data_IF_324144774040
#
_entry.id   IF_324144774040
#
_cell.length_a   1.000
_cell.length_b   1.000
_cell.length_c   1.000
_cell.angle_alpha   90.00
_cell.angle_beta   90.00
_cell.angle_gamma   90.00
#
_symmetry.space_group_name_H-M   'P 1'
#
loop_
_entity.id
_entity.type
_entity.pdbx_description
1 polymer ?
#
# COMPACT_ATOMS: atom_id res chain seq x y z
N UNK A 1 -13.46 -10.05 -15.80
CA UNK A 1 -13.54 -10.90 -15.23
C UNK A 1 -15.02 -11.81 -15.62
N UNK A 2 -16.02 -11.47 -14.37
CA UNK A 2 -17.56 -11.79 -14.87
C UNK A 2 -18.35 -11.73 -15.98
N UNK A 3 -18.11 -10.11 -16.59
CA UNK A 3 -18.23 -9.91 -18.45
C UNK A 3 -17.88 -10.75 -19.37
N UNK A 4 -16.25 -11.52 -18.81
CA UNK A 4 -16.05 -12.58 -19.80
C UNK A 4 -16.54 -13.72 -19.26
N UNK A 5 -17.00 -14.24 -18.13
CA UNK A 5 -18.07 -15.43 -18.22
C UNK A 5 -17.23 -16.28 -17.04
N UNK A 6 -16.39 -15.67 -16.45
CA UNK A 6 -16.03 -15.92 -15.09
C UNK A 6 -16.95 -16.20 -13.55
N UNK A 7 -17.51 -17.57 -12.74
CA UNK A 7 -17.95 -16.87 -11.43
C UNK A 7 -16.75 -16.30 -10.43
N UNK A 8 -17.78 -15.53 -10.14
CA UNK A 8 -17.11 -14.32 -8.93
C UNK A 8 -15.93 -15.66 -7.95
N UNK A 9 -16.76 -16.76 -7.51
CA UNK A 9 -16.36 -17.17 -6.62
C UNK A 9 -14.84 -18.18 -6.88
N UNK A 10 -14.94 -18.39 -8.19
CA UNK A 10 -13.89 -18.55 -8.57
C UNK A 10 -12.50 -18.23 -8.45
N UNK A 11 -12.37 -16.78 -8.76
CA UNK A 11 -11.32 -16.08 -8.30
C UNK A 11 -11.14 -15.11 -7.13
N UNK A 12 -11.87 -14.33 -6.56
CA UNK A 12 -12.57 -13.54 -6.07
C UNK A 12 -11.63 -13.74 -4.20
N UNK A 13 -12.11 -15.08 -3.94
CA UNK A 13 -11.17 -15.49 -2.85
C UNK A 13 -9.51 -15.16 -3.04
N UNK A 14 -8.76 -14.83 -4.11
CA UNK A 14 -7.24 -14.67 -4.51
C UNK A 14 -7.29 -13.22 -4.92
N UNK A 15 -8.14 -12.62 -4.73
CA UNK A 15 -7.83 -10.80 -4.57
C UNK A 15 -7.42 -10.45 -3.42
N UNK A 16 -6.38 -9.40 -3.20
CA UNK A 16 -6.07 -9.29 -2.44
C UNK A 16 -5.67 -7.64 -2.59
N UNK A 17 -5.78 -6.87 -1.75
CA UNK A 17 -5.45 -5.26 -2.11
C UNK A 17 -3.89 -4.67 -1.43
N UNK A 18 -3.85 -3.61 -1.54
CA UNK A 18 -2.68 -2.67 -0.61
C UNK A 18 -2.95 -1.21 -0.32
N UNK A 19 -3.18 -0.80 0.78
CA UNK A 19 -3.17 0.06 1.33
C UNK A 19 -1.88 1.35 2.27
N UNK A 20 -2.01 2.09 2.10
CA UNK A 20 -1.26 2.87 2.80
C UNK A 20 -1.72 3.01 4.33
N UNK A 21 -1.56 3.61 5.27
CA UNK A 21 -1.62 4.45 6.62
C UNK A 21 -0.91 5.17 6.91
N UNK A 22 -1.36 6.63 7.28
CA UNK A 22 -0.96 7.88 7.31
C UNK A 22 -1.34 8.47 9.27
N UNK A 23 -1.21 9.43 8.92
CA UNK A 23 -0.76 10.09 10.21
C UNK A 23 -2.11 10.13 11.31
N UNK A 24 -3.43 10.07 10.87
CA UNK A 24 -4.70 9.89 11.44
C UNK A 24 -5.04 9.11 12.21
N UNK A 25 -4.80 8.71 13.46
CA UNK A 25 -5.04 7.07 13.76
C UNK A 25 -6.38 6.92 13.64
N UNK A 26 -7.56 7.88 14.27
CA UNK A 26 -8.69 7.19 14.24
C UNK A 26 -9.41 6.88 12.62
N UNK A 27 -8.94 7.86 11.32
CA UNK A 27 -9.26 7.99 10.27
C UNK A 27 -8.83 6.64 9.67
N UNK A 28 -7.28 6.41 9.92
CA UNK A 28 -7.15 5.29 9.39
C UNK A 28 -7.45 4.12 9.89
N UNK A 29 -7.71 3.60 11.22
CA UNK A 29 -8.68 2.72 11.14
C UNK A 29 -10.19 2.48 10.96
N UNK A 30 -10.70 3.80 10.71
CA UNK A 30 -11.89 3.46 10.36
C UNK A 30 -12.14 3.25 8.59
N UNK A 31 -11.05 3.51 7.83
CA UNK A 31 -10.51 3.59 6.50
C UNK A 31 -10.43 1.99 6.14
N UNK A 32 -9.93 1.15 7.19
CA UNK A 32 -9.82 0.10 6.47
C UNK A 32 -11.32 -0.84 7.51
N UNK A 33 -11.69 -0.35 8.47
CA UNK A 33 -13.45 -0.70 8.66
C UNK A 33 -13.90 -0.71 7.64
N UNK A 34 -14.06 0.32 6.76
CA UNK A 34 -15.21 0.78 6.17
C UNK A 34 -15.04 0.21 4.76
N UNK A 35 -13.58 -0.40 4.07
CA UNK A 35 -12.81 -0.66 3.32
C UNK A 35 -13.57 -2.38 3.02
N UNK A 36 -13.19 -3.06 4.52
CA UNK A 36 -13.78 -4.31 5.13
C UNK A 36 -15.31 -4.64 4.35
N UNK A 37 -16.21 -3.26 4.99
CA UNK A 37 -17.93 -3.76 5.38
C UNK A 37 -18.51 -3.20 3.92
N UNK A 38 -17.26 -2.20 2.82
CA UNK A 38 -17.95 -2.08 2.04
C UNK A 38 -17.83 -3.08 0.76
N UNK A 39 -16.25 -3.62 0.77
CA UNK A 39 -16.10 -4.97 -0.41
C UNK A 39 -17.16 -6.32 -0.05
N UNK A 40 -17.59 -6.59 1.16
CA UNK A 40 -18.35 -7.89 1.53
C UNK A 40 -19.70 -7.14 1.48
N UNK A 41 -19.86 -5.70 1.30
CA UNK A 41 -21.33 -5.74 1.10
C UNK A 41 -21.23 -5.65 -0.64
N UNK A 42 -20.53 -5.12 -1.42
CA UNK A 42 -20.62 -5.36 -3.07
C UNK A 42 -20.59 -6.56 -3.10
N UNK A 43 -19.51 -7.42 -2.50
CA UNK A 43 -19.12 -8.67 -3.86
C UNK A 43 -20.88 -9.52 -3.14
N UNK A 44 -21.40 -9.31 -2.10
CA UNK A 44 -22.60 -9.63 -1.95
C UNK A 44 -23.89 -9.36 -2.63
N UNK A 45 -24.04 -7.93 -2.54
CA UNK A 45 -25.08 -7.28 -3.11
C UNK A 45 -24.64 -7.17 -4.75
N UNK A 46 -23.81 -6.75 -5.28
CA UNK A 46 -23.51 -6.31 -6.84
C UNK A 46 -23.16 -7.81 -7.48
N UNK A 47 -22.63 -8.68 -7.08
CA UNK A 47 -21.51 -9.70 -7.98
C UNK A 47 -22.15 -10.49 -7.41
N UNK A 48 -23.23 -10.90 -6.19
CA UNK A 48 -23.86 -12.30 -5.93
C UNK A 48 -22.93 -12.86 -5.18
N UNK A 49 -21.68 -13.00 -4.23
CA UNK A 49 -20.99 -14.29 -4.52
C UNK A 49 -21.74 -14.69 -3.34
N UNK A 50 -21.30 -16.39 -3.41
CA UNK A 50 -22.08 -16.89 -2.32
C UNK A 50 -20.99 -17.87 -1.48
N UNK A 51 -19.35 -17.63 -1.86
CA UNK A 51 -18.70 -17.94 -0.91
C UNK A 51 -18.23 -16.81 -0.05
N UNK A 52 -17.96 -17.25 1.43
CA UNK A 52 -17.92 -16.27 2.46
C UNK A 52 -16.01 -15.52 2.06
N UNK A 53 -15.40 -16.52 1.73
CA UNK A 53 -13.51 -15.93 1.56
C UNK A 53 -14.35 -15.12 0.31
N UNK A 54 -15.03 -15.14 -0.42
CA UNK A 54 -14.98 -14.10 -1.54
C UNK A 54 -15.56 -12.66 -1.36
N UNK A 55 -16.28 -12.68 0.08
CA UNK A 55 -16.32 -11.08 0.51
C UNK A 55 -15.91 -10.77 1.59
N UNK A 56 -14.15 -11.77 1.89
CA UNK A 56 -13.23 -11.17 3.02
C UNK A 56 -12.14 -10.22 2.17
N UNK A 57 -12.30 -9.20 2.89
CA UNK A 57 -11.23 -8.31 1.85
C UNK A 57 -9.90 -8.55 2.36
N UNK A 58 -8.71 -9.27 1.31
CA UNK A 58 -7.44 -9.39 2.19
C UNK A 58 -6.58 -7.96 1.79
N UNK A 59 -5.88 -7.95 2.48
CA UNK A 59 -5.17 -6.97 2.55
C UNK A 59 -3.18 -6.30 3.05
N UNK A 60 -2.55 -6.04 2.23
CA UNK A 60 -1.42 -5.52 3.00
C UNK A 60 -1.27 -3.81 3.08
N UNK A 61 -0.47 -3.67 4.41
CA UNK A 61 -0.71 -2.39 4.64
C UNK A 61 1.39 -1.55 4.60
N UNK A 62 1.12 -0.79 4.22
CA UNK A 62 2.34 -0.06 4.29
C UNK A 62 1.96 0.98 4.87
N UNK A 63 3.09 1.69 6.01
CA UNK A 63 3.00 3.10 6.74
C UNK A 63 3.13 4.43 5.42
N UNK A 64 2.75 5.43 5.23
CA UNK A 64 2.56 5.92 4.02
C UNK A 64 3.98 6.96 4.33
N UNK A 65 4.90 6.29 3.43
CA UNK A 65 6.47 7.47 3.24
C UNK A 65 5.92 8.55 2.63
N UNK A 66 5.15 8.60 2.09
CA UNK A 66 4.92 10.42 1.40
C UNK A 66 4.66 11.33 2.70
N UNK A 67 4.48 10.66 4.23
CA UNK A 67 4.25 11.57 5.34
C UNK A 67 5.75 11.74 6.17
N UNK A 68 6.75 11.21 5.43
CA UNK A 68 7.71 11.18 6.06
C UNK A 68 8.47 12.12 5.62
N UNK A 69 9.59 12.75 6.76
CA UNK A 69 10.10 14.36 6.23
C UNK A 69 11.69 13.83 6.45
N UNK A 70 12.16 14.78 5.39
CA UNK A 70 14.08 15.32 5.65
C UNK A 70 14.21 15.73 6.97
N UNK A 71 13.20 16.38 7.67
CA UNK A 71 13.62 17.40 8.55
C UNK A 71 13.41 16.71 9.51
N UNK A 72 14.30 16.64 10.44
CA UNK A 72 14.06 15.85 12.09
C UNK A 72 13.83 14.18 11.86
N UNK A 73 14.94 13.29 11.15
CA UNK A 73 14.57 12.27 10.12
C UNK A 73 14.16 11.29 11.40
N UNK A 74 14.93 11.27 13.15
CA UNK A 74 14.23 10.82 13.93
C UNK A 74 12.45 10.33 14.10
N UNK A 75 12.11 11.53 14.27
CA UNK A 75 11.02 11.76 13.84
C UNK A 75 9.88 10.65 13.48
N UNK A 76 10.39 10.62 12.22
CA UNK A 76 9.58 9.34 11.64
C UNK A 76 9.62 8.32 12.32
N UNK A 77 10.04 7.75 12.92
CA UNK A 77 10.62 6.64 13.79
C UNK A 77 8.75 6.51 15.10
N UNK A 78 8.41 7.61 15.18
CA UNK A 78 7.08 8.02 15.97
C UNK A 78 6.03 8.24 14.75
N UNK A 79 6.00 8.87 13.75
CA UNK A 79 5.31 8.97 12.75
C UNK A 79 5.13 7.14 12.03
N UNK A 80 5.69 6.58 11.82
CA UNK A 80 5.78 5.01 11.57
C UNK A 80 5.05 3.99 12.58
N UNK A 81 5.57 4.33 13.93
CA UNK A 81 4.63 3.34 15.08
C UNK A 81 3.84 3.93 15.09
N UNK A 82 3.05 5.06 14.76
CA UNK A 82 1.61 5.59 15.01
C UNK A 82 0.82 5.16 13.98
N UNK A 83 1.63 5.52 12.41
CA UNK A 83 0.59 4.29 11.77
C UNK A 83 0.47 2.65 11.38
N UNK A 84 1.71 2.51 11.56
CA UNK A 84 1.23 0.66 12.11
C UNK A 84 0.70 0.69 13.14
N UNK A 85 0.56 1.33 14.29
CA UNK A 85 -0.53 0.88 15.20
C UNK A 85 -1.81 1.02 14.72
N UNK A 86 -2.52 1.91 13.78
CA UNK A 86 -3.21 2.59 13.04
C UNK A 86 -3.94 1.39 12.38
N UNK A 87 -2.96 0.69 11.39
CA UNK A 87 -2.86 -0.64 10.37
C UNK A 87 -3.43 -1.53 11.44
N UNK A 88 -2.41 -2.07 12.68
CA UNK A 88 -2.72 -3.14 13.19
C UNK A 88 -4.31 -3.24 13.96
N UNK A 89 -4.55 -1.77 14.57
CA UNK A 89 -5.95 -1.76 15.09
C UNK A 89 -7.29 -1.73 14.01
N UNK A 90 -6.94 -1.25 13.20
CA UNK A 90 -7.76 -1.00 11.50
C UNK A 90 -7.95 -3.07 11.02
N UNK A 91 -6.88 -3.95 11.31
CA UNK A 91 -7.22 -5.30 10.84
C UNK A 91 -6.66 -6.06 10.15
N UNK A 92 -5.04 -5.10 9.92
CA UNK A 92 -4.34 -5.15 8.55
C UNK A 92 -3.60 -7.03 8.90
N UNK A 93 -3.82 -7.89 7.32
CA UNK A 93 -2.84 -9.00 7.44
C UNK A 93 -2.01 -8.80 7.14
N UNK A 94 -1.00 -8.56 6.74
CA UNK A 94 0.32 -7.87 6.57
C UNK A 94 0.66 -6.42 6.87
N UNK A 95 1.93 -6.32 7.20
CA UNK A 95 2.20 -4.39 6.83
C UNK A 95 3.85 -4.67 7.02
N UNK A 96 3.76 -3.42 6.36
CA UNK A 96 5.45 -3.02 6.24
C UNK A 96 5.46 -1.60 6.68
N UNK A 97 6.51 -1.66 7.44
CA UNK A 97 7.12 -0.06 8.02
C UNK A 97 7.79 0.86 7.43
N UNK A 98 7.86 1.72 6.77
CA UNK A 98 8.82 2.41 6.63
C UNK A 98 10.05 2.96 7.88
N UNK A 99 11.38 2.74 6.80
CA UNK A 99 12.65 3.11 7.66
C UNK A 99 12.70 5.01 8.42
N UNK A 100 13.51 5.27 9.12
CA UNK A 100 13.02 6.69 9.19
C UNK A 100 14.15 7.43 8.40
N UNK A 101 14.91 7.09 7.52
CA UNK A 101 15.85 7.89 6.25
C UNK A 101 14.92 7.71 5.03
N UNK A 102 13.10 7.13 5.21
CA UNK A 102 12.39 6.98 3.57
C UNK A 102 12.51 8.28 3.05
N UNK A 103 12.51 9.38 3.29
CA UNK A 103 12.22 10.13 2.76
C UNK A 103 14.25 11.18 2.02
N UNK A 104 15.25 10.61 2.78
CA UNK A 104 16.33 10.79 2.27
C UNK A 104 17.35 10.05 1.23
N UNK A 105 17.18 8.48 1.51
CA UNK A 105 17.68 7.42 0.97
C UNK A 105 16.95 6.34 1.12
N UNK A 106 17.54 4.89 0.35
CA UNK A 106 17.34 3.39 0.50
C UNK A 106 17.70 3.37 2.03
N UNK A 107 17.27 2.22 2.95
CA UNK A 107 17.17 2.51 4.48
C UNK A 107 18.59 1.47 4.55
N UNK A 108 19.34 2.18 5.44
CA UNK A 108 20.50 1.73 6.44
C UNK A 108 19.92 0.15 7.13
N UNK A 109 20.89 -0.22 7.42
CA UNK A 109 20.82 -1.55 8.57
C UNK A 109 20.16 -1.56 9.49
N UNK A 110 20.64 -0.35 10.80
CA UNK A 110 20.34 0.42 11.68
C UNK A 110 18.56 0.95 11.71
N UNK A 111 18.67 1.23 10.07
CA UNK A 111 17.10 2.21 10.13
C UNK A 111 16.21 1.07 9.84
N UNK A 112 16.63 0.04 8.66
CA UNK A 112 16.16 -1.40 8.99
C UNK A 112 15.23 -2.17 10.26
N UNK A 113 16.60 -1.79 11.19
CA UNK A 113 16.10 -2.74 12.20
C UNK A 113 15.40 -2.19 13.29
N UNK A 114 15.66 -0.85 13.20
CA UNK A 114 14.64 -0.02 14.01
C UNK A 114 12.93 -0.44 13.14
N UNK A 115 12.95 -0.37 12.31
CA UNK A 115 11.59 -0.44 11.35
C UNK A 115 11.05 -1.72 11.62
N UNK A 116 11.53 -2.89 11.59
CA UNK A 116 11.14 -3.97 12.03
C UNK A 116 11.25 -4.29 13.56
N UNK A 117 11.65 -3.81 14.13
CA UNK A 117 11.46 -3.92 16.12
C UNK A 117 10.45 -2.73 16.22
N UNK A 118 9.96 -1.94 15.60
CA UNK A 118 8.78 -1.28 15.98
C UNK A 118 7.06 -2.22 15.63
N UNK A 119 7.54 -3.17 14.23
CA UNK A 119 6.28 -4.05 14.12
C UNK A 119 5.95 -5.13 15.52
N UNK A 120 7.47 -5.68 16.11
CA UNK A 120 8.41 -6.36 17.41
C UNK A 120 7.71 -5.81 18.38
N UNK A 121 7.82 -5.02 18.98
CA UNK A 121 7.05 -4.00 20.02
C UNK A 121 5.91 -3.91 19.93
N UNK A 122 5.10 -3.73 18.44
CA UNK A 122 3.52 -3.69 19.02
C UNK A 122 2.96 -4.99 19.17
N UNK A 123 3.32 -5.73 18.32
CA UNK A 123 3.03 -6.99 18.44
C UNK A 123 3.11 -7.99 19.99
N UNK A 124 4.34 -7.58 20.56
CA UNK A 124 4.58 -8.00 21.54
C UNK A 124 4.40 -7.80 22.83
N UNK A 125 4.39 -6.30 23.00
CA UNK A 125 4.07 -5.44 24.32
C UNK A 125 3.21 -4.37 24.59
N UNK A 126 3.05 -4.39 23.38
CA UNK A 126 1.17 -3.54 23.80
C UNK A 126 0.18 -4.18 23.94
N UNK A 127 -0.05 -4.91 23.64
CA UNK A 127 -1.92 -5.98 24.03
C UNK A 127 -2.75 -6.03 22.67
N UNK A 128 -2.01 -5.18 21.87
CA UNK A 128 -3.22 -4.87 21.02
C UNK A 128 -3.24 -6.48 19.80
N UNK A 129 -2.94 -7.34 20.12
CA UNK A 129 -2.81 -8.87 19.58
C UNK A 129 -3.99 -9.69 20.40
N UNK A 130 -4.51 -8.85 21.66
CA UNK A 130 -5.03 -9.81 22.09
C UNK A 130 -6.55 -9.62 22.20
N UNK A 131 -7.34 -9.07 21.13
CA UNK A 131 -8.23 -8.56 20.59
C UNK A 131 -8.45 -8.26 19.46
N UNK A 132 -9.67 -9.06 18.69
CA UNK A 132 -9.98 -8.26 17.52
C UNK A 132 -10.87 -6.91 17.65
N UNK A 133 -10.26 -5.69 16.45
CA UNK A 133 -11.67 -4.65 16.06
C UNK A 133 -11.30 -3.70 17.66
N UNK A 134 -10.60 -3.21 18.26
CA UNK A 134 -10.77 -2.72 20.06
C UNK A 134 -11.77 -1.52 19.93
N UNK A 135 -11.44 -0.72 18.64
CA UNK A 135 -12.43 0.28 18.68
C UNK A 135 -13.39 0.35 18.13
N UNK A 136 -14.30 -0.95 17.84
CA UNK A 136 -15.75 -1.20 17.80
C UNK A 136 -16.42 -0.61 18.61
N UNK A 137 -17.70 0.26 17.90
CA UNK A 137 -18.46 0.88 19.18
C UNK A 137 -18.20 1.86 19.69
N UNK A 138 -17.08 3.03 19.23
CA UNK A 138 -16.86 4.22 19.76
C UNK A 138 -17.27 4.99 18.60
N UNK A 139 -18.59 5.95 19.44
CA UNK A 139 -19.08 6.55 18.31
C UNK A 139 -18.43 7.29 17.58
N UNK A 140 -16.68 8.21 17.62
CA UNK A 140 -15.89 8.53 16.58
C UNK A 140 -16.10 7.60 15.39
N UNK A 141 -15.48 6.86 15.44
CA UNK A 141 -14.96 5.71 14.93
C UNK A 141 -16.00 5.28 13.78
N UNK A 142 -17.00 4.85 14.73
CA UNK A 142 -18.11 4.36 13.74
C UNK A 142 -18.97 5.82 12.74
N UNK A 143 -18.67 6.76 13.51
CA UNK A 143 -19.44 7.61 12.50
C UNK A 143 -18.69 7.97 11.16
N UNK A 144 -16.68 8.29 11.42
CA UNK A 144 -15.75 8.23 10.64
C UNK A 144 -15.87 6.91 9.58
N UNK A 145 -16.06 5.69 10.37
CA UNK A 145 -16.25 4.17 9.33
C UNK A 145 -17.70 4.50 7.92
N UNK A 146 -18.61 5.41 8.44
CA UNK A 146 -19.88 5.20 7.63
C UNK A 146 -19.49 6.79 7.13
N UNK A 147 -18.94 7.51 7.07
CA UNK A 147 -18.16 8.73 6.16
C UNK A 147 -17.65 8.44 5.26
N UNK A 148 -16.58 7.27 5.48
CA UNK A 148 -15.54 6.65 4.64
C UNK A 148 -16.63 6.15 3.53
N UNK A 149 -17.33 5.20 4.22
CA UNK A 149 -17.73 4.48 3.09
C UNK A 149 -19.12 5.19 2.13
N UNK A 150 -19.29 5.95 2.58
CA UNK A 150 -20.76 6.54 2.13
C UNK A 150 -19.33 7.50 0.91
N UNK A 151 -18.67 8.40 1.07
CA UNK A 151 -17.53 8.84 0.27
C UNK A 151 -17.31 8.16 -0.52
N UNK A 152 -16.67 6.88 -0.53
CA UNK A 152 -16.04 5.92 -0.85
C UNK A 152 -17.01 5.39 -2.32
N UNK A 153 -18.49 5.46 -2.14
CA UNK A 153 -19.59 4.89 -2.89
C UNK A 153 -19.98 6.06 -4.28
N UNK A 154 -19.68 7.14 -3.32
CA UNK A 154 -19.53 8.66 -4.18
C UNK A 154 -19.06 8.34 -5.18
N UNK A 155 -17.18 8.05 -5.04
CA UNK A 155 -16.07 7.84 -6.05
C UNK A 155 -16.65 6.39 -7.03
N UNK A 156 -16.91 6.04 -6.11
CA UNK A 156 -17.51 4.23 -6.83
C UNK A 156 -18.51 4.34 -7.95
N UNK A 157 -19.58 5.01 -7.37
CA UNK A 157 -20.84 5.12 -8.46
C UNK A 157 -20.27 6.11 -9.77
N UNK A 158 -19.49 7.58 -9.36
CA UNK A 158 -19.00 8.24 -10.24
C UNK A 158 -17.89 7.37 -11.05
N UNK A 159 -17.17 6.83 -10.65
CA UNK A 159 -16.06 5.68 -12.56
C UNK A 159 -17.30 5.18 -12.99
N UNK A 160 -17.98 4.64 -12.29
CA UNK A 160 -19.56 4.24 -13.03
C UNK A 160 -19.91 4.32 -14.09
N UNK A 161 -20.33 5.54 -13.52
CA UNK A 161 -20.89 6.56 -14.27
C UNK A 161 -19.99 6.92 -15.72
N UNK A 162 -18.11 6.81 -15.37
CA UNK A 162 -17.79 7.23 -16.64
C UNK A 162 -17.34 6.06 -17.45
N UNK A 163 -17.65 4.92 -17.37
CA UNK A 163 -17.80 3.63 -18.19
C UNK A 163 -16.49 2.44 -17.45
N UNK A 164 -16.40 2.53 -15.88
CA UNK A 164 -15.45 1.70 -15.15
C UNK A 164 -13.65 2.20 -14.78
N UNK A 165 -12.94 1.90 -14.38
CA UNK A 165 -12.01 2.50 -13.93
C UNK A 165 -10.50 2.60 -15.15
N UNK A 166 -10.40 1.85 -16.20
CA UNK A 166 -10.11 1.61 -17.08
C UNK A 166 -10.74 3.43 -18.03
N UNK A 167 -11.64 3.13 -18.21
CA UNK A 167 -12.20 4.91 -18.84
C UNK A 167 -11.89 6.00 -17.97
N UNK A 168 -12.25 6.03 -16.81
CA UNK A 168 -12.16 7.27 -15.96
C UNK A 168 -10.51 7.27 -15.96
N UNK A 169 -9.80 6.42 -15.83
CA UNK A 169 -7.69 6.96 -16.08
C UNK A 169 -8.08 7.44 -17.50
N UNK A 170 -8.11 6.76 -18.69
CA UNK A 170 -7.91 7.32 -19.89
C UNK A 170 -8.54 8.62 -20.04
N UNK A 171 -9.45 9.22 -19.26
CA UNK A 171 -10.32 10.32 -19.20
C UNK A 171 -9.61 11.70 -18.46
N UNK A 172 -8.58 10.86 -17.71
CA UNK A 172 -8.10 11.36 -16.55
C UNK A 172 -8.57 11.64 -14.86
N UNK A 173 -9.51 11.73 -15.02
CA UNK A 173 -10.66 12.01 -13.96
C UNK A 173 -10.18 11.31 -12.36
N UNK A 174 -8.99 10.10 -12.37
CA UNK A 174 -8.55 10.21 -11.57
C UNK A 174 -7.09 10.52 -11.24
N UNK A 175 -6.75 10.85 -12.30
CA UNK A 175 -5.06 11.46 -11.80
C UNK A 175 -5.64 12.90 -11.22
N UNK A 176 -6.91 13.67 -12.01
CA UNK A 176 -7.13 15.04 -11.66
C UNK A 176 -7.60 14.72 -10.10
N UNK A 177 -7.92 14.13 -9.69
CA UNK A 177 -8.45 14.07 -7.97
C UNK A 177 -7.69 13.52 -7.18
N UNK A 178 -6.40 12.76 -7.67
CA UNK A 178 -5.35 12.59 -7.10
C UNK A 178 -4.81 14.39 -7.13
N UNK A 179 -4.55 14.69 -7.89
CA UNK A 179 -4.01 15.60 -7.93
C UNK A 179 -4.90 17.06 -7.02
N UNK A 180 -5.31 17.45 -7.15
CA UNK A 180 -6.78 18.20 -6.23
C UNK A 180 -6.01 17.86 -5.32
N UNK A 181 -6.44 17.10 -4.31
CA UNK A 181 -5.86 16.52 -3.06
C UNK A 181 -5.11 17.06 -2.34
N UNK A 182 -3.43 16.50 -4.18
CA UNK A 182 -2.66 16.69 -3.07
C UNK A 182 -2.26 18.04 -3.32
N UNK A 183 -3.14 19.06 -4.12
CA UNK A 183 -3.07 20.57 -4.10
C UNK A 183 -3.04 20.84 -2.95
N UNK A 184 -4.61 20.78 -2.33
CA UNK A 184 -4.99 20.87 -0.79
C UNK A 184 -4.32 20.52 0.10
N UNK A 185 -3.66 19.44 0.17
CA UNK A 185 -2.42 19.17 1.59
C UNK A 185 -1.46 20.48 1.25
N UNK A 186 -1.24 20.87 0.18
CA UNK A 186 0.35 21.38 0.20
C UNK A 186 -0.24 22.97 0.68
N UNK A 187 -1.42 23.17 -0.05
CA UNK A 187 -2.32 24.55 0.92
C UNK A 187 -2.49 24.68 2.38
N UNK A 188 -2.76 23.57 2.62
CA UNK A 188 -3.17 22.98 4.46
C UNK A 188 -1.49 23.42 4.96
N UNK A 189 -1.09 23.27 4.63
CA UNK A 189 0.62 22.99 4.86
C UNK A 189 0.92 24.47 5.31
N UNK A 190 0.79 25.15 4.11
CA UNK A 190 1.56 26.79 3.30
C UNK A 190 0.59 27.32 4.31
N UNK A 191 -0.72 27.54 4.44
CA UNK A 191 -1.15 28.25 5.49
C UNK A 191 -1.19 27.83 6.85
N UNK A 192 -0.54 26.74 7.29
CA UNK A 192 -0.23 26.65 8.66
C UNK A 192 -1.74 25.74 9.25
N UNK A 193 -2.46 25.79 8.75
CA UNK A 193 -3.83 24.97 8.97
C UNK A 193 -3.45 22.88 9.65
N UNK A 194 -2.49 22.68 8.58
CA UNK A 194 -2.06 21.41 8.70
C UNK A 194 -0.25 21.73 9.79
N UNK A 195 -0.17 21.09 10.56
CA UNK A 195 1.13 21.07 11.14
C UNK A 195 1.95 19.67 10.69
N UNK A 196 3.06 20.02 10.06
CA UNK A 196 4.36 18.78 9.96
C UNK A 196 4.88 19.10 11.28
N UNK A 197 4.85 18.41 12.14
CA UNK A 197 6.19 19.11 13.08
C UNK A 197 8.16 18.47 12.16
N UNK A 198 8.86 19.83 12.68
CA UNK A 198 10.29 20.44 12.02
C UNK A 198 9.77 20.65 10.51
N UNK A 199 8.36 20.62 9.71
CA UNK A 199 8.41 20.98 8.33
C UNK A 199 8.22 22.65 8.34
N UNK A 200 7.06 23.22 8.97
CA UNK A 200 6.43 24.20 8.92
C UNK A 200 6.28 24.67 10.80
N UNK A 201 6.25 23.98 11.58
CA UNK A 201 6.99 24.09 13.11
C UNK A 201 7.59 23.40 13.68
N UNK A 202 8.03 24.23 14.59
CA UNK A 202 9.19 23.05 15.68
C UNK A 202 10.50 23.19 14.67
N UNK A 203 10.47 23.87 14.02
CA UNK A 203 12.05 23.85 13.14
C UNK A 203 13.38 24.21 14.04
N UNK A 204 14.17 23.44 13.64
CA UNK A 204 15.59 23.54 14.23
C UNK A 204 16.59 23.83 13.20
N UNK A 205 17.70 24.37 13.35
CA UNK A 205 18.74 24.20 12.21
C UNK A 205 19.49 23.09 12.61
N UNK A 206 19.58 22.33 11.43
CA UNK A 206 19.71 20.87 11.42
C UNK A 206 21.52 20.55 10.86
N UNK A 207 22.20 19.67 11.08
CA UNK A 207 23.19 19.22 10.45
C UNK A 207 22.75 18.67 9.47
N UNK A 208 23.36 18.45 8.09
CA UNK A 208 22.83 17.45 6.75
C UNK A 208 23.44 15.98 7.44
N UNK A 209 22.05 15.25 7.07
CA UNK A 209 22.04 13.97 7.99
C UNK A 209 23.33 13.19 7.09
N UNK A 210 23.71 12.72 8.46
CA UNK A 210 25.35 11.52 8.33
C UNK A 210 24.86 9.48 8.25
N UNK A 211 26.04 9.42 7.62
CA UNK A 211 25.72 8.01 7.10
C UNK A 211 24.75 7.46 6.53
N UNK A 212 23.95 7.91 5.68
CA UNK A 212 23.27 7.43 4.78
C UNK A 212 23.35 6.27 3.30
N UNK A 213 22.40 5.86 3.18
CA UNK A 213 23.10 4.69 1.73
C UNK A 213 23.51 5.06 0.65
N UNK A 214 24.69 5.30 0.13
CA UNK A 214 24.97 5.28 -0.96
C UNK A 214 25.18 4.01 -1.81
N UNK A 215 24.21 3.74 -2.99
CA UNK A 215 24.42 3.00 -4.03
C UNK A 215 25.76 2.52 -4.55
N UNK A 216 26.63 2.11 -4.12
CA UNK A 216 28.32 1.89 -5.15
C UNK A 216 27.92 1.52 -6.44
N UNK A 217 28.25 2.41 -7.14
CA UNK A 217 28.33 2.17 -8.79
C UNK A 217 28.69 0.65 -9.53
N UNK A 218 29.96 0.36 -8.86
CA UNK A 218 30.47 -0.75 -8.97
C UNK A 218 29.93 -2.32 -9.02
N UNK A 219 28.26 -1.96 -8.06
CA UNK A 219 27.40 -2.95 -7.71
C UNK A 219 26.65 -3.26 -9.15
N UNK A 220 26.42 -1.96 -9.91
CA UNK A 220 25.62 -2.02 -11.36
C UNK A 220 26.75 -2.80 -12.18
N UNK A 221 28.04 -2.66 -12.11
CA UNK A 221 28.90 -3.19 -13.12
C UNK A 221 29.20 -4.57 -12.82
N UNK A 222 29.16 -4.87 -11.55
CA UNK A 222 29.38 -6.50 -11.58
C UNK A 222 28.20 -7.25 -11.76
N UNK A 223 27.22 -6.44 -11.64
CA UNK A 223 25.49 -6.77 -12.00
C UNK A 223 25.55 -7.12 -13.66
N UNK A 224 26.04 -6.15 -14.31
CA UNK A 224 25.82 -6.17 -15.73
C UNK A 224 27.25 -6.97 -16.19
N UNK A 225 28.51 -7.77 -15.82
CA UNK A 225 28.92 -8.42 -16.05
C UNK A 225 28.71 -10.12 -15.42
N UNK A 226 28.04 -10.21 -14.75
CA UNK A 226 27.45 -11.65 -13.89
C UNK A 226 26.04 -11.98 -15.30
N UNK A 227 25.67 -10.66 -15.31
CA UNK A 227 24.56 -11.37 -16.53
C UNK A 227 24.93 -11.34 -17.87
N UNK A 228 25.96 -10.67 -18.72
CA UNK A 228 26.75 -11.32 -19.73
C UNK A 228 27.61 -12.20 -20.00
N UNK A 229 28.11 -12.64 -18.21
CA UNK A 229 28.53 -14.49 -18.32
C UNK A 229 27.12 -15.31 -18.18
N UNK A 230 26.49 -14.68 -17.57
CA UNK A 230 25.36 -15.94 -18.12
C UNK A 230 24.97 -16.06 -19.55
N UNK A 231 24.42 -14.84 -19.84
CA UNK A 231 24.20 -14.98 -21.15
C UNK A 231 25.39 -15.90 -22.28
N UNK A 232 26.40 -15.77 -22.15
CA UNK A 232 27.48 -16.39 -22.97
C UNK A 232 27.41 -17.59 -22.77
N UNK A 233 27.62 -18.11 -21.02
CA UNK A 233 27.47 -19.20 -20.74
C UNK A 233 26.51 -20.22 -21.00
N UNK A 234 25.13 -19.87 -21.06
CA UNK A 234 23.40 -20.48 -21.25
C UNK A 234 23.66 -21.19 -22.58
N UNK A 235 22.63 -22.56 -22.56
CA UNK A 235 22.83 -23.05 -23.40
C UNK A 235 21.32 -22.28 -24.14
N UNK A 236 21.47 -21.45 -25.75
CA UNK A 236 20.76 -20.62 -26.52
C UNK A 236 20.02 -21.13 -27.14
N UNK A 237 20.02 -22.53 -27.60
CA UNK A 237 19.80 -23.56 -27.70
C UNK A 237 18.18 -24.04 -27.31
N UNK A 238 18.38 -24.34 -25.77
CA UNK A 238 17.56 -24.60 -24.81
C UNK A 238 16.44 -23.45 -24.77
N UNK A 239 17.27 -22.40 -24.33
CA UNK A 239 16.16 -20.74 -24.62
C UNK A 239 15.50 -20.49 -25.63
N UNK A 240 16.11 -20.91 -26.53
CA UNK A 240 15.37 -20.54 -27.80
C UNK A 240 14.09 -21.68 -27.55
N UNK A 241 14.23 -23.09 -27.67
CA UNK A 241 13.06 -23.94 -27.35
C UNK A 241 11.95 -23.61 -26.23
N UNK A 242 12.93 -23.09 -24.62
CA UNK A 242 11.84 -23.06 -23.87
C UNK A 242 10.89 -21.59 -24.19
N UNK A 243 11.81 -20.63 -24.78
CA UNK A 243 11.00 -19.26 -25.27
C UNK A 243 9.70 -20.19 -26.27
N UNK A 244 10.11 -20.90 -27.66
CA UNK A 244 8.80 -21.00 -28.31
C UNK A 244 7.74 -21.99 -27.84
N UNK A 245 8.00 -22.62 -26.84
CA UNK A 245 7.27 -23.75 -26.00
C UNK A 245 5.98 -22.96 -25.43
N UNK A 246 6.51 -21.49 -24.29
CA UNK A 246 6.18 -20.78 -23.65
C UNK A 246 5.38 -19.61 -25.04
N UNK A 247 5.22 -19.31 -25.98
CA UNK A 247 5.13 -18.56 -27.12
C UNK A 247 3.69 -19.64 -27.80
N UNK A 248 3.91 -20.42 -27.57
CA UNK A 248 3.04 -21.67 -28.43
C UNK A 248 1.59 -21.68 -26.80
N UNK A 249 2.08 -22.06 -25.77
CA UNK A 249 1.03 -21.82 -24.52
C UNK A 249 1.00 -20.87 -24.20
N UNK A 250 0.98 -19.58 -24.60
CA UNK A 250 -0.07 -18.09 -24.73
C UNK A 250 -0.87 -18.21 -25.87
N UNK A 251 -0.55 -18.45 -27.23
CA UNK A 251 -1.53 -18.65 -28.19
C UNK A 251 -2.68 -19.88 -27.50
N UNK A 252 -2.75 -20.57 -26.69
CA UNK A 252 -3.50 -21.45 -25.83
C UNK A 252 -4.37 -21.24 -24.92
N UNK A 253 -4.90 -22.39 -24.01
CA UNK A 253 -5.24 -22.03 -22.58
C UNK A 253 -4.57 -22.81 -21.58
N UNK A 254 -3.10 -23.25 -21.21
CA UNK A 254 -2.69 -24.07 -20.54
C UNK A 254 -2.02 -23.07 -19.84
N UNK A 255 -1.16 -23.07 -18.73
CA UNK A 255 -0.96 -22.18 -17.93
C UNK A 255 0.69 -22.64 -18.50
N UNK A 256 0.75 -20.96 -18.51
CA UNK A 256 1.97 -20.83 -18.95
C UNK A 256 3.39 -20.64 -17.56
N UNK A 257 3.31 -20.80 -16.60
CA UNK A 257 3.95 -20.78 -15.21
C UNK A 257 4.56 -22.02 -15.39
N UNK A 258 4.82 -23.22 -16.15
CA UNK A 258 5.76 -24.37 -16.21
C UNK A 258 6.61 -23.98 -17.10
N UNK A 259 6.76 -22.92 -17.91
CA UNK A 259 7.30 -22.87 -19.16
C UNK A 259 8.73 -21.79 -18.84
#
# INVERSE_FOLDING_TARGET
AIKAGLDVDSFAPRLSFFFNSHNDLFEEVAKFRAARRLWAKIMKERFHAKDERSMMLKFHTQTAGCTLTAQQPDNNIIRVAMQALAAVLGGTQSLHTNSRDEALALPTEDSVTIALRTQQIIANETGVTNTIDPLAGSYYVEAKTKEIEEKAMEYIAKIDELGGAARAIDLGYIQKEISDAAYQYQMEIESMERIVVGVNKYQVEEEPPKGLLKVDPAVAELQIKKIKEVKETRNNKAVAGKLESLRKACEGTENVMPY
#
